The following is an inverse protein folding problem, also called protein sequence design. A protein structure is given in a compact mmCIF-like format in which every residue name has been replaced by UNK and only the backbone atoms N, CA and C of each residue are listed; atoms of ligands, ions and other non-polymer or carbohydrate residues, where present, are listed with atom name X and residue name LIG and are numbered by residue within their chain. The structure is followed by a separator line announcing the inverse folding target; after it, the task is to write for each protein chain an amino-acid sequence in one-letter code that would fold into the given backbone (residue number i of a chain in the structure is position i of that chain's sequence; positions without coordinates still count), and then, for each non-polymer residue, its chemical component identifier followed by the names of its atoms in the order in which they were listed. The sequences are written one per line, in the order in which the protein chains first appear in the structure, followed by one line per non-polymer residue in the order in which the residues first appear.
data_IF_764364352112
#
_entry.id   IF_764364352112
#
_cell.length_a   1.000
_cell.length_b   1.000
_cell.length_c   1.000
_cell.angle_alpha   90.00
_cell.angle_beta   90.00
_cell.angle_gamma   90.00
#
_symmetry.space_group_name_H-M   'P 1'
#
loop_
_entity.id
_entity.type
_entity.pdbx_description
1 polymer ?
#
# COMPACT_ATOMS: atom_id res chain seq x y z
N UNK A 1 -11.40 6.83 -37.65
CA UNK A 1 -9.71 6.21 -36.87
C UNK A 1 -10.07 6.00 -35.58
N UNK A 2 -10.24 5.23 -34.92
CA UNK A 2 -10.11 5.42 -33.47
C UNK A 2 -8.87 5.20 -32.80
N UNK A 3 -8.81 5.53 -31.58
CA UNK A 3 -7.51 5.61 -31.02
C UNK A 3 -7.06 4.35 -30.43
N UNK A 4 -5.93 4.18 -30.90
CA UNK A 4 -5.53 2.54 -31.00
C UNK A 4 -4.51 3.22 -29.01
N UNK A 5 -5.32 2.10 -28.38
CA UNK A 5 -4.97 2.19 -26.94
C UNK A 5 -3.16 1.03 -26.73
N UNK A 6 -2.63 2.16 -26.56
CA UNK A 6 -1.19 1.17 -26.56
C UNK A 6 -1.25 0.18 -26.17
N UNK A 7 -0.52 -1.24 -26.79
CA UNK A 7 -0.48 -2.54 -26.26
C UNK A 7 0.39 -2.36 -24.84
N UNK A 8 1.46 -1.52 -25.07
CA UNK A 8 2.13 -0.74 -24.33
C UNK A 8 1.70 -0.87 -22.73
N UNK A 9 0.64 -0.43 -22.19
CA UNK A 9 0.27 -0.45 -21.20
C UNK A 9 -0.38 -1.63 -20.67
N UNK A 10 -0.64 -2.76 -21.35
CA UNK A 10 -0.92 -3.78 -20.61
C UNK A 10 0.49 -4.52 -20.95
N UNK A 11 1.47 -4.54 -21.34
CA UNK A 11 2.78 -5.50 -20.82
C UNK A 11 3.47 -4.56 -19.78
N UNK A 12 3.89 -3.51 -19.59
CA UNK A 12 3.86 -2.85 -18.54
C UNK A 12 3.16 -3.31 -17.07
N UNK A 13 2.00 -3.40 -17.48
CA UNK A 13 0.97 -3.80 -16.08
C UNK A 13 1.44 -5.43 -15.94
N UNK A 14 1.77 -6.07 -17.04
CA UNK A 14 2.67 -7.89 -16.30
C UNK A 14 3.70 -7.74 -16.30
N UNK A 15 4.40 -7.20 -16.59
CA UNK A 15 5.81 -6.45 -15.80
C UNK A 15 6.12 -6.17 -14.62
N UNK A 16 5.36 -5.33 -14.61
CA UNK A 16 5.27 -4.55 -13.18
C UNK A 16 4.70 -5.32 -12.17
N UNK A 17 3.39 -6.52 -12.98
CA UNK A 17 3.11 -7.53 -11.69
C UNK A 17 4.01 -8.66 -11.68
N UNK A 18 4.61 -8.81 -12.72
CA UNK A 18 6.15 -9.68 -12.55
C UNK A 18 7.22 -9.58 -11.59
N UNK A 19 7.10 -7.87 -11.88
CA UNK A 19 8.49 -7.42 -11.20
C UNK A 19 7.70 -7.67 -9.49
N UNK A 20 6.76 -7.21 -9.07
CA UNK A 20 6.31 -7.06 -7.76
C UNK A 20 5.85 -8.60 -7.18
N UNK A 21 5.82 -9.45 -8.12
CA UNK A 21 5.89 -11.09 -7.67
C UNK A 21 7.55 -11.23 -7.28
N UNK A 22 8.36 -11.14 -8.16
CA UNK A 22 9.71 -11.61 -8.19
C UNK A 22 10.45 -10.67 -6.98
N UNK A 23 10.09 -9.38 -6.84
CA UNK A 23 10.22 -8.46 -5.70
C UNK A 23 9.84 -8.85 -4.13
N UNK A 24 9.01 -9.95 -4.47
CA UNK A 24 8.10 -9.99 -2.86
C UNK A 24 8.97 -9.70 -1.46
N UNK A 25 9.91 -10.41 -1.53
CA UNK A 25 11.05 -10.00 -0.06
C UNK A 25 11.56 -8.79 -0.11
N UNK A 26 11.37 -8.21 -1.19
CA UNK A 26 11.38 -6.32 -0.73
C UNK A 26 10.41 -5.37 -0.87
N UNK A 27 9.59 -6.37 -1.47
CA UNK A 27 8.00 -5.91 -0.97
C UNK A 27 7.60 -5.91 0.60
N UNK A 28 7.50 -7.30 1.53
CA UNK A 28 8.13 -7.68 2.30
C UNK A 28 8.81 -6.32 3.31
N UNK A 29 9.66 -6.55 2.91
CA UNK A 29 10.79 -5.54 3.63
C UNK A 29 10.13 -4.31 3.74
N UNK A 30 10.00 -3.81 3.19
CA UNK A 30 9.14 -2.17 2.94
C UNK A 30 7.67 -2.24 3.63
N UNK A 31 7.02 -3.45 4.24
CA UNK A 31 5.79 -3.67 4.69
C UNK A 31 6.17 -3.61 5.96
N UNK A 32 7.61 -3.98 6.45
CA UNK A 32 8.05 -4.45 8.07
C UNK A 32 8.54 -3.05 8.31
N UNK A 33 8.87 -2.18 7.95
CA UNK A 33 9.32 -0.88 7.46
C UNK A 33 8.55 0.05 7.70
N UNK A 34 7.32 -0.23 7.51
CA UNK A 34 6.09 0.82 7.33
C UNK A 34 5.26 0.10 8.49
N UNK A 35 5.18 -0.89 8.88
CA UNK A 35 4.77 -1.51 9.88
C UNK A 35 5.16 -1.16 11.51
N UNK A 36 6.76 -1.21 11.69
CA UNK A 36 7.38 -0.17 12.99
C UNK A 36 7.03 1.12 12.67
N UNK A 37 7.14 2.27 11.64
CA UNK A 37 6.40 3.11 11.33
C UNK A 37 5.04 3.46 11.99
N UNK A 38 4.16 3.00 11.49
CA UNK A 38 2.78 2.67 12.15
C UNK A 38 2.65 2.62 13.35
N UNK A 39 3.62 1.45 13.93
CA UNK A 39 3.55 0.82 15.28
C UNK A 39 4.12 1.98 16.55
N UNK A 40 4.92 3.21 16.02
CA UNK A 40 5.40 4.23 16.46
C UNK A 40 4.40 4.88 16.90
N UNK A 41 3.55 5.12 16.38
CA UNK A 41 2.46 6.04 15.85
C UNK A 41 1.16 5.87 16.95
N UNK A 42 0.69 4.53 17.39
CA UNK A 42 0.06 3.87 18.28
C UNK A 42 -1.39 2.91 17.46
N UNK A 43 -1.08 3.03 16.04
CA UNK A 43 -1.98 1.96 15.07
C UNK A 43 -1.46 0.57 15.02
N UNK A 44 -2.56 -0.38 15.28
CA UNK A 44 -2.52 -1.88 15.25
C UNK A 44 -2.56 -1.95 13.63
N UNK A 45 -1.40 -3.25 13.43
CA UNK A 45 -1.38 -4.06 11.75
C UNK A 45 -1.28 -5.45 12.19
N UNK A 46 -1.74 -5.58 10.95
CA UNK A 46 -2.45 -6.90 11.00
C UNK A 46 -1.73 -7.77 9.21
N UNK A 47 -0.25 -8.41 9.73
CA UNK A 47 0.56 -8.50 8.49
C UNK A 47 -0.65 -9.79 7.36
N UNK A 48 -0.77 -10.03 6.92
CA UNK A 48 -1.70 -10.27 5.58
C UNK A 48 -0.59 -10.84 4.91
N UNK A 49 0.61 -10.72 4.35
CA UNK A 49 1.57 -11.15 3.64
C UNK A 49 2.54 -12.07 4.04
N UNK A 50 2.43 -12.25 5.77
CA UNK A 50 2.98 -13.61 6.22
C UNK A 50 2.49 -14.61 6.30
N UNK A 51 1.11 -14.42 5.40
CA UNK A 51 0.35 -16.33 5.07
C UNK A 51 0.69 -16.50 3.73
N UNK A 52 1.56 -17.02 4.04
CA UNK A 52 2.25 -18.12 2.80
C UNK A 52 0.53 -18.71 1.71
N UNK A 53 -0.26 -18.90 2.11
CA UNK A 53 -1.64 -18.81 1.76
C UNK A 53 -2.33 -18.31 0.42
N UNK A 54 -1.18 -17.53 -0.03
CA UNK A 54 -1.65 -16.47 -1.28
C UNK A 54 -0.56 -16.01 -1.86
N UNK A 55 0.67 -16.70 -2.49
CA UNK A 55 1.79 -16.78 -3.29
C UNK A 55 1.36 -15.67 -4.33
N UNK A 56 0.13 -15.73 -5.01
CA UNK A 56 -1.07 -14.71 -6.25
C UNK A 56 -1.09 -13.57 -6.13
N UNK A 57 -1.07 -13.38 -4.45
CA UNK A 57 -1.75 -11.84 -4.03
C UNK A 57 -0.88 -10.77 -3.78
N UNK A 58 -0.54 -10.05 -4.20
CA UNK A 58 0.58 -8.75 -3.79
C UNK A 58 0.21 -8.73 -2.19
N UNK A 59 1.58 -8.93 -1.71
CA UNK A 59 1.85 -8.37 0.04
C UNK A 59 1.16 -7.71 0.40
N UNK A 60 0.02 -7.82 1.52
CA UNK A 60 -0.85 -6.55 2.11
C UNK A 60 -0.68 -6.57 3.41
N UNK A 61 -0.68 -5.31 4.12
CA UNK A 61 -0.49 -4.99 5.48
C UNK A 61 -1.73 -4.23 5.83
N UNK A 62 -2.56 -4.67 6.52
CA UNK A 62 -3.71 -4.02 7.37
C UNK A 62 -3.35 -3.29 7.90
N UNK A 63 -3.64 -1.84 8.32
CA UNK A 63 -3.20 -0.88 9.42
C UNK A 63 -4.82 -0.70 10.29
N UNK A 64 -5.02 -0.93 11.54
CA UNK A 64 -5.98 -0.33 12.00
C UNK A 64 -5.74 0.53 12.83
N UNK A 65 -6.84 1.62 13.41
CA UNK A 65 -6.99 2.69 14.22
C UNK A 65 -8.21 2.26 14.92
N UNK A 66 -8.07 2.44 15.97
CA UNK A 66 -9.55 2.07 17.07
C UNK A 66 -9.54 3.65 17.44
N UNK A 67 -10.50 3.83 16.86
CA UNK A 67 -11.35 4.95 17.88
C UNK A 67 -12.36 4.69 18.69
N UNK A 68 -13.22 5.06 19.76
CA UNK A 68 -13.98 4.63 20.59
C UNK A 68 -15.58 4.69 19.77
N UNK A 69 -15.59 5.92 19.28
CA UNK A 69 -16.82 5.84 18.29
C UNK A 69 -16.38 5.54 16.91
N UNK A 70 -15.67 4.85 16.10
CA UNK A 70 -15.40 4.37 14.81
C UNK A 70 -13.96 3.25 14.85
N UNK A 71 -14.26 2.10 14.67
CA UNK A 71 -13.18 1.93 13.84
C UNK A 71 -12.57 1.98 12.29
N UNK A 72 -11.49 2.25 12.14
CA UNK A 72 -11.08 2.17 9.95
C UNK A 72 -10.27 1.35 10.12
N UNK A 73 -10.01 1.04 9.05
CA UNK A 73 -9.49 -0.05 8.59
C UNK A 73 -8.56 0.48 7.43
N UNK A 74 -7.45 0.49 6.59
CA UNK A 74 -6.48 0.91 5.58
C UNK A 74 -5.74 -0.36 5.16
N UNK A 75 -5.94 -1.13 4.10
CA UNK A 75 -5.35 -2.14 3.13
C UNK A 75 -4.32 -1.04 2.64
N UNK A 76 -3.05 -1.64 3.12
CA UNK A 76 -1.82 -1.13 2.54
C UNK A 76 -1.11 -2.02 1.64
N UNK A 77 -0.79 -2.07 0.57
CA UNK A 77 0.02 -2.84 -0.67
C UNK A 77 1.17 -1.92 -0.89
N UNK A 78 2.30 -2.42 -1.20
CA UNK A 78 3.40 -1.84 -1.83
C UNK A 78 3.49 -2.75 -3.56
N UNK A 79 3.89 -1.99 -4.20
CA UNK A 79 4.12 -2.24 -6.12
C UNK A 79 4.95 -1.45 -6.17
N UNK A 80 5.80 -2.40 -6.99
CA UNK A 80 6.86 -1.98 -7.95
C UNK A 80 6.63 -0.95 -9.05
N UNK A 81 6.78 0.00 -9.14
CA UNK A 81 6.56 1.54 -10.30
C UNK A 81 7.63 1.10 -11.24
N UNK A 82 7.27 2.06 -12.35
CA UNK A 82 8.08 2.48 -13.54
C UNK A 82 8.90 2.91 -13.63
N UNK A 83 10.42 2.37 -13.33
CA UNK A 83 11.33 3.00 -13.26
C UNK A 83 12.29 2.27 -12.27
N UNK A 84 11.95 1.06 -11.33
CA UNK A 84 12.75 0.40 -10.76
C UNK A 84 12.21 0.79 -9.17
N UNK A 85 11.75 1.71 -9.24
CA UNK A 85 11.60 1.96 -7.87
C UNK A 85 9.72 1.20 -7.30
N UNK A 86 9.97 1.40 -6.03
CA UNK A 86 8.92 1.05 -5.52
C UNK A 86 7.77 2.31 -4.84
N UNK A 87 6.58 1.86 -4.71
CA UNK A 87 5.51 2.78 -4.09
C UNK A 87 4.50 2.07 -3.23
N UNK A 88 4.31 2.36 -1.91
CA UNK A 88 3.26 2.58 -1.12
C UNK A 88 2.00 2.78 -1.62
N UNK A 89 0.88 1.89 -1.62
CA UNK A 89 -0.14 2.27 -2.40
C UNK A 89 -1.46 1.49 -1.07
N UNK A 90 -2.00 2.53 -1.23
CA UNK A 90 -4.01 1.99 -0.26
C UNK A 90 -4.47 0.77 -1.28
N UNK A 91 -4.86 -0.09 -1.07
CA UNK A 91 -5.14 -1.20 -1.80
C UNK A 91 -6.80 -1.20 -1.66
N UNK A 92 -7.28 -0.23 -0.57
CA UNK A 92 -9.03 0.07 -0.77
C UNK A 92 -9.02 0.95 -2.19
N UNK A 93 -8.16 1.83 -2.51
CA UNK A 93 -8.24 3.18 -3.38
C UNK A 93 -8.55 2.86 -4.77
N UNK A 94 -7.53 2.05 -5.35
CA UNK A 94 -7.47 1.53 -6.50
C UNK A 94 -6.16 2.32 -7.16
N UNK A 95 -5.92 2.83 -7.96
CA UNK A 95 -5.62 4.22 -8.92
C UNK A 95 -4.92 5.12 -7.93
N UNK A 96 -6.01 5.76 -7.25
CA UNK A 96 -5.94 7.05 -6.35
C UNK A 96 -5.13 6.83 -4.89
N UNK A 97 -4.86 5.27 -4.62
CA UNK A 97 -4.63 4.63 -3.53
C UNK A 97 -2.90 4.90 -2.98
N UNK A 98 -1.93 6.08 -4.23
CA UNK A 98 -0.77 6.35 -4.18
C UNK A 98 -0.45 6.91 -2.75
N UNK A 99 0.20 6.57 -1.82
CA UNK A 99 0.78 7.49 -0.64
C UNK A 99 1.84 8.13 -1.00
N UNK A 100 3.34 7.45 -1.15
CA UNK A 100 4.50 7.84 -1.14
C UNK A 100 5.36 6.73 -1.71
N UNK A 101 6.38 7.26 -1.94
CA UNK A 101 7.74 6.52 -2.83
C UNK A 101 8.39 5.15 -1.80
N UNK A 102 8.58 4.26 -1.69
CA UNK A 102 9.05 3.10 -0.47
C UNK A 102 10.63 3.68 0.06
N UNK A 103 11.32 4.22 -0.25
CA UNK A 103 12.71 4.89 0.35
C UNK A 103 12.21 6.18 1.77
N UNK A 104 10.86 6.83 1.49
CA UNK A 104 10.00 8.13 2.63
C UNK A 104 9.02 7.14 3.73
N UNK A 105 9.66 5.57 4.03
CA UNK A 105 8.09 5.53 5.24
C UNK A 105 7.98 6.20 6.09
N UNK A 106 8.47 7.41 6.19
CA UNK A 106 7.97 8.40 7.43
C UNK A 106 6.62 8.90 6.71
N UNK A 107 6.92 9.39 5.57
CA UNK A 107 5.94 9.72 4.64
C UNK A 107 5.16 9.29 4.34
N UNK A 108 5.30 8.11 4.23
CA UNK A 108 4.19 7.02 3.76
C UNK A 108 3.18 6.85 5.17
N UNK A 109 4.02 6.95 6.69
CA UNK A 109 2.97 6.72 7.62
C UNK A 109 2.13 8.10 8.05
N UNK A 110 3.18 8.99 7.86
CA UNK A 110 2.09 10.14 7.79
C UNK A 110 1.10 10.50 6.83
N UNK A 111 1.32 10.16 5.99
CA UNK A 111 0.22 9.88 4.77
C UNK A 111 -1.03 8.87 5.64
N UNK A 112 -0.55 7.82 5.83
CA UNK A 112 -1.40 6.94 5.99
C UNK A 112 -2.22 7.85 7.39
N UNK A 113 -1.73 8.18 8.12
CA UNK A 113 -2.13 8.85 10.05
C UNK A 113 -3.02 9.72 9.24
N UNK A 114 -3.01 10.56 8.41
CA UNK A 114 -3.45 11.70 7.60
C UNK A 114 -4.91 10.78 7.51
N UNK A 115 -5.16 10.12 6.87
CA UNK A 115 -5.97 9.26 6.21
C UNK A 115 -6.88 8.14 7.02
N UNK A 116 -6.46 7.75 8.21
CA UNK A 116 -7.11 7.44 9.23
C UNK A 116 -7.76 8.25 10.28
N UNK A 117 -6.83 9.37 10.39
CA UNK A 117 -7.42 10.48 11.11
C UNK A 117 -9.19 11.05 9.81
N UNK A 118 -8.71 11.10 8.89
CA UNK A 118 -10.19 11.67 8.24
C UNK A 118 -11.01 11.03 8.43
N UNK A 119 -10.83 8.98 7.90
CA UNK A 119 -11.60 8.17 7.87
C UNK A 119 -12.22 8.48 9.55
N UNK A 120 -11.35 8.69 10.98
CA UNK A 120 -12.02 8.30 11.65
C UNK A 120 -12.64 9.60 12.26
N UNK A 121 -12.38 11.12 11.70
CA UNK A 121 -13.24 12.56 11.98
C UNK A 121 -13.59 12.74 10.51
N UNK A 122 -14.80 12.47 10.07
CA UNK A 122 -14.89 12.81 8.21
C UNK A 122 -15.32 14.34 8.52
N UNK A 123 -15.20 15.19 9.72
CA UNK A 123 -16.37 16.23 10.03
C UNK A 123 -15.55 17.23 10.63
N UNK A 124 -14.44 17.05 11.04
CA UNK A 124 -13.45 17.53 11.57
C UNK A 124 -12.50 18.70 10.67
N UNK A 125 -12.76 18.56 9.29
CA UNK A 125 -12.29 19.06 8.09
C UNK A 125 -12.81 19.08 7.08
#
# INVERSE_FOLDING_TARGET
MGPVRPLNVRVERYFLRWRTWLGRDTAIHYLDLLDAAVWSKGYRTVKLYRADEFPTRPPLLWVFAFSPDRHVRAPVNVRATPGGTWGYYEAGRGRHGYLSPCGDTKHAAEQLDGLLKHRMFPSTW
#
